data_IF_493423400231
#
_entry.id   IF_493423400231
#
_cell.length_a   1.000
_cell.length_b   1.000
_cell.length_c   1.000
_cell.angle_alpha   90.00
_cell.angle_beta   90.00
_cell.angle_gamma   90.00
#
_symmetry.space_group_name_H-M   'P 1'
#
loop_
_entity.id
_entity.type
_entity.pdbx_description
1 polymer ?
#
# COMPACT_ATOMS: atom_id res chain seq x y z
N UNK A 1 -53.12 9.31 19.98
CA UNK A 1 -51.96 9.69 19.34
C UNK A 1 -50.73 9.17 18.84
N UNK A 2 -50.48 8.96 17.85
CA UNK A 2 -49.43 7.55 17.26
C UNK A 2 -47.80 8.84 17.67
N UNK A 3 -47.40 8.21 18.41
CA UNK A 3 -45.62 9.08 18.43
C UNK A 3 -45.11 8.61 17.35
N UNK A 4 -44.13 9.23 16.50
CA UNK A 4 -43.41 8.85 15.32
C UNK A 4 -42.46 8.03 16.05
N UNK A 5 -41.61 6.81 15.69
CA UNK A 5 -40.63 6.10 15.84
C UNK A 5 -39.32 6.71 15.19
N UNK A 6 -38.85 7.05 15.99
CA UNK A 6 -37.47 7.80 15.97
C UNK A 6 -37.00 6.73 15.44
N UNK A 7 -36.45 7.18 14.28
CA UNK A 7 -35.30 6.51 13.29
C UNK A 7 -33.99 6.46 14.09
N UNK A 8 -33.72 6.25 14.60
CA UNK A 8 -32.05 5.81 15.06
C UNK A 8 -30.94 5.54 13.97
N UNK A 9 -30.59 6.41 13.54
CA UNK A 9 -29.67 6.21 12.33
C UNK A 9 -28.35 4.61 12.97
N UNK A 10 -28.96 3.86 12.01
CA UNK A 10 -28.45 2.34 11.97
C UNK A 10 -27.29 3.01 11.99
N UNK A 11 -26.27 2.40 12.95
CA UNK A 11 -24.80 2.58 13.28
C UNK A 11 -24.09 1.96 11.99
N UNK A 12 -23.72 2.83 11.14
CA UNK A 12 -23.05 1.88 9.40
C UNK A 12 -22.16 0.24 10.32
N UNK A 13 -22.81 -0.95 9.56
CA UNK A 13 -22.78 -1.92 10.37
C UNK A 13 -20.87 -2.62 10.37
N UNK A 14 -20.68 -1.65 9.60
CA UNK A 14 -18.96 -1.81 9.00
C UNK A 14 -18.21 -0.83 9.08
N UNK A 15 -17.05 -0.90 10.01
CA UNK A 15 -16.06 -0.46 11.07
C UNK A 15 -15.42 0.61 9.53
N UNK A 16 -15.22 2.26 9.39
CA UNK A 16 -14.55 2.58 8.08
C UNK A 16 -13.63 1.57 7.34
N UNK A 17 -13.28 0.98 6.52
CA UNK A 17 -12.47 0.46 6.07
C UNK A 17 -11.35 1.53 5.76
N UNK A 18 -10.10 1.17 5.16
CA UNK A 18 -9.19 1.83 4.56
C UNK A 18 -8.91 1.17 3.66
N UNK A 19 -9.58 1.46 2.69
CA UNK A 19 -8.85 0.84 1.24
C UNK A 19 -7.79 1.33 0.76
N UNK A 20 -6.92 0.62 0.63
CA UNK A 20 -5.24 0.11 0.10
C UNK A 20 -5.47 -0.68 -0.94
N UNK A 21 -4.31 -0.49 -1.54
CA UNK A 21 -3.80 -0.97 -3.06
C UNK A 21 -2.09 -1.90 -2.69
N UNK A 22 -2.10 -2.38 -2.81
CA UNK A 22 -0.98 -3.14 -2.76
C UNK A 22 -0.30 -4.03 -4.12
N UNK A 23 1.01 -3.22 -4.46
CA UNK A 23 0.96 -3.96 -5.54
C UNK A 23 2.42 -5.37 -5.47
N UNK A 24 1.99 -6.69 -5.69
CA UNK A 24 2.48 -7.82 -5.71
C UNK A 24 3.69 -8.20 -6.65
N UNK A 25 3.47 -7.53 -8.01
CA UNK A 25 4.21 -8.31 -9.02
C UNK A 25 4.73 -6.68 -9.92
N UNK A 26 5.78 -6.46 -10.18
CA UNK A 26 6.62 -5.22 -10.76
C UNK A 26 5.89 -4.59 -12.06
N UNK A 27 5.77 -3.56 -12.44
CA UNK A 27 5.18 -3.31 -13.77
C UNK A 27 5.58 -3.13 -14.76
N UNK A 28 5.52 -4.15 -15.89
CA UNK A 28 6.41 -4.29 -17.23
C UNK A 28 6.65 -3.45 -18.07
N UNK A 29 6.00 -2.33 -18.05
CA UNK A 29 6.38 -1.03 -19.04
C UNK A 29 5.93 0.36 -17.95
N UNK A 30 5.84 1.33 -18.57
CA UNK A 30 5.61 2.85 -18.14
C UNK A 30 3.82 2.81 -17.77
N UNK A 31 3.70 2.42 -19.04
CA UNK A 31 2.00 2.23 -19.14
C UNK A 31 1.16 1.56 -18.28
N UNK A 32 1.78 0.43 -17.86
CA UNK A 32 1.16 -0.38 -17.01
C UNK A 32 1.68 0.34 -15.42
N UNK A 33 2.72 1.29 -15.29
CA UNK A 33 3.11 1.60 -14.22
C UNK A 33 1.81 2.58 -13.82
N UNK A 34 1.75 3.90 -15.15
CA UNK A 34 0.68 5.00 -14.99
C UNK A 34 -1.07 4.39 -14.59
N UNK A 35 -1.20 3.07 -14.96
CA UNK A 35 -2.68 2.31 -14.74
C UNK A 35 -2.38 2.14 -13.71
N UNK A 36 -1.25 1.83 -12.94
CA UNK A 36 -1.61 1.24 -11.24
C UNK A 36 -1.20 2.36 -9.89
N UNK A 37 -0.44 3.62 -10.68
CA UNK A 37 -0.43 4.74 -9.98
C UNK A 37 -2.50 5.25 -9.85
N UNK A 38 -2.32 5.55 -11.41
CA UNK A 38 -4.00 5.87 -11.22
C UNK A 38 -5.15 4.94 -10.46
N UNK A 39 -4.67 3.64 -10.39
CA UNK A 39 -6.18 3.32 -9.61
C UNK A 39 -5.59 3.39 -8.03
N UNK A 40 -4.35 3.38 -7.40
CA UNK A 40 -3.59 4.02 -6.13
C UNK A 40 -4.20 4.89 -5.83
N UNK A 41 -4.67 6.21 -6.90
CA UNK A 41 -4.89 7.17 -6.32
C UNK A 41 -6.70 7.33 -6.41
N UNK A 42 -7.16 6.37 -7.28
CA UNK A 42 -8.97 6.20 -7.11
C UNK A 42 -8.97 5.67 -5.80
N UNK A 43 -7.96 4.51 -5.50
CA UNK A 43 -8.51 3.37 -4.38
C UNK A 43 -8.28 4.48 -3.07
N UNK A 44 -7.63 5.51 -3.19
CA UNK A 44 -7.35 6.47 -1.62
C UNK A 44 -8.21 7.72 -1.95
N UNK A 45 -9.23 7.89 -3.12
CA UNK A 45 -10.05 9.08 -3.00
C UNK A 45 -10.73 8.03 -2.41
N UNK A 46 -11.21 7.06 -2.86
CA UNK A 46 -12.55 6.01 -2.17
C UNK A 46 -11.74 5.44 -0.36
N UNK A 47 -11.09 6.14 -0.17
CA UNK A 47 -10.33 5.04 1.21
C UNK A 47 -11.74 5.13 2.62
N UNK A 48 -12.31 5.98 3.02
CA UNK A 48 -13.50 5.39 3.81
C UNK A 48 -14.94 4.87 3.03
N UNK A 49 -14.12 3.69 2.44
CA UNK A 49 -15.85 3.03 1.87
C UNK A 49 -16.70 2.13 2.93
N UNK A 50 -17.67 1.85 2.78
CA UNK A 50 -18.25 0.92 3.25
C UNK A 50 -18.46 -0.66 2.95
N UNK A 51 -17.83 -0.94 1.80
CA UNK A 51 -17.59 -2.19 0.99
C UNK A 51 -16.74 -1.74 -0.13
N UNK A 52 -15.55 -2.52 0.18
CA UNK A 52 -14.43 -2.72 -0.74
C UNK A 52 -15.23 -3.52 -2.36
N UNK A 53 -16.29 -4.59 -2.72
CA UNK A 53 -16.45 -5.00 -3.78
C UNK A 53 -17.04 -3.89 -4.51
N UNK A 54 -18.06 -2.86 -4.01
CA UNK A 54 -18.17 -2.23 -4.70
C UNK A 54 -17.12 -1.06 -6.11
N UNK A 55 -15.40 -1.08 -5.33
CA UNK A 55 -15.00 -0.53 -6.62
C UNK A 55 -14.12 -1.46 -7.56
N UNK A 56 -14.60 -2.64 -7.30
CA UNK A 56 -14.29 -3.56 -7.93
C UNK A 56 -14.60 -3.37 -9.77
N UNK A 57 -15.70 -2.87 -10.02
CA UNK A 57 -16.02 -2.72 -11.28
C UNK A 57 -15.25 -1.55 -11.72
N UNK A 58 -15.19 -0.29 -10.97
CA UNK A 58 -14.14 1.14 -11.18
C UNK A 58 -12.73 0.48 -11.45
N UNK A 59 -12.66 -0.55 -10.91
CA UNK A 59 -11.19 -1.09 -11.34
C UNK A 59 -10.78 -1.61 -12.17
N UNK A 60 -12.29 -2.62 -12.66
CA UNK A 60 -11.94 -2.87 -14.29
C UNK A 60 -12.38 -2.33 -14.96
N UNK A 61 -12.62 -1.33 -14.78
CA UNK A 61 -12.97 0.03 -15.89
C UNK A 61 -11.49 1.28 -16.34
N UNK A 62 -11.14 1.00 -14.97
CA UNK A 62 -9.48 1.87 -15.36
C UNK A 62 -8.45 0.98 -15.50
N UNK A 63 -8.48 0.22 -15.62
CA UNK A 63 -7.22 -0.96 -16.25
C UNK A 63 -7.67 -1.38 -17.28
N UNK A 64 -9.04 -1.29 -17.59
CA UNK A 64 -9.31 -2.28 -19.13
C UNK A 64 -9.30 -3.87 -19.42
N UNK A 65 -9.84 -4.17 -20.60
CA UNK A 65 -9.92 -5.69 -20.72
C UNK A 65 -8.32 -6.19 -20.75
N UNK A 66 -7.37 -6.09 -20.74
CA UNK A 66 -6.06 -6.33 -20.85
C UNK A 66 -5.34 -7.33 -19.45
N UNK A 67 -6.46 -6.96 -18.51
CA UNK A 67 -6.54 -7.20 -16.77
C UNK A 67 -7.64 -7.72 -16.25
N UNK A 68 -7.45 -9.58 -15.45
CA UNK A 68 -8.62 -9.85 -15.20
C UNK A 68 -8.60 -9.21 -13.80
N UNK A 69 -9.80 -8.78 -13.10
CA UNK A 69 -10.48 -8.35 -11.91
C UNK A 69 -11.75 -9.33 -11.52
N UNK A 70 -11.36 -9.66 -9.93
CA UNK A 70 -11.60 -10.23 -9.46
C UNK A 70 -12.55 -10.03 -8.05
N UNK A 71 -13.36 -9.89 -7.22
CA UNK A 71 -13.54 -9.75 -6.24
C UNK A 71 -14.18 -11.36 -5.40
N UNK A 72 -13.05 -11.07 -4.17
CA UNK A 72 -13.09 -11.99 -3.20
C UNK A 72 -13.94 -11.33 -1.73
N UNK A 73 -14.79 -12.23 -0.91
CA UNK A 73 -15.05 -11.76 -0.06
C UNK A 73 -15.32 -10.44 0.88
N UNK A 74 -13.64 -10.11 1.15
CA UNK A 74 -13.07 -8.78 1.37
C UNK A 74 -11.96 -8.21 1.17
N UNK A 75 -11.71 -8.80 -0.57
CA UNK A 75 -10.14 -7.75 -1.35
C UNK A 75 -10.92 -7.91 -2.79
N UNK A 76 -10.25 -7.57 -3.28
CA UNK A 76 -10.11 -7.29 -4.56
C UNK A 76 -8.85 -7.87 -4.86
N UNK A 77 -8.39 -8.47 -6.12
CA UNK A 77 -7.28 -8.93 -6.93
C UNK A 77 -7.35 -8.48 -8.35
N UNK A 78 -6.21 -8.25 -8.79
CA UNK A 78 -6.31 -8.00 -10.18
C UNK A 78 -4.74 -8.88 -10.60
N UNK A 79 -4.79 -9.31 -11.94
CA UNK A 79 -4.47 -10.51 -12.69
C UNK A 79 -4.23 -9.72 -14.12
N UNK A 80 -3.15 -10.21 -15.18
CA UNK A 80 -2.55 -9.92 -16.33
C UNK A 80 -4.11 -10.65 -17.18
N UNK A 81 -4.51 -10.35 -18.34
CA UNK A 81 -4.99 -11.48 -18.88
C UNK A 81 -4.27 -13.09 -19.41
N UNK A 82 -4.89 -13.93 -19.26
CA UNK A 82 -3.58 -14.79 -19.29
C UNK A 82 -2.25 -15.24 -18.26
N UNK A 83 -2.74 -14.66 -17.09
CA UNK A 83 -1.78 -14.91 -16.32
C UNK A 83 -2.23 -15.23 -14.62
N UNK A 84 -1.29 -16.50 -14.57
CA UNK A 84 -2.03 -16.77 -13.15
C UNK A 84 -1.88 -16.30 -11.99
N UNK A 85 -0.82 -15.30 -12.21
CA UNK A 85 -0.07 -14.37 -11.35
C UNK A 85 -0.84 -13.37 -11.16
N UNK A 86 -1.34 -12.69 -9.23
CA UNK A 86 -1.68 -11.27 -9.39
C UNK A 86 -0.68 -10.65 -9.25
N UNK A 87 -0.80 -9.39 -9.81
CA UNK A 87 -0.24 -7.94 -10.20
C UNK A 87 -0.47 -7.00 -8.68
N UNK A 88 -1.78 -7.01 -8.32
CA UNK A 88 -1.93 -5.79 -7.28
C UNK A 88 -3.07 -6.63 -6.95
N UNK A 89 -3.09 -6.39 -5.27
CA UNK A 89 -4.54 -6.16 -4.11
C UNK A 89 -5.22 -5.42 -3.72
N UNK A 90 -6.49 -5.08 -3.89
CA UNK A 90 -7.24 -3.83 -3.18
C UNK A 90 -7.67 -4.34 -1.67
N UNK A 91 -7.64 -4.34 -0.57
CA UNK A 91 -7.62 -4.78 0.82
C UNK A 91 -7.75 -3.27 1.34
N UNK A 92 -8.26 -3.89 2.81
CA UNK A 92 -8.31 -2.88 3.72
C UNK A 92 -7.14 -2.80 5.00
N UNK A 93 -6.92 -1.86 4.85
CA UNK A 93 -5.27 -1.73 5.45
C UNK A 93 -5.40 -1.98 6.97
N UNK A 94 -6.47 -1.98 7.57
CA UNK A 94 -6.41 -2.23 9.04
C UNK A 94 -6.37 -3.59 9.41
N UNK A 95 -7.13 -4.78 8.42
CA UNK A 95 -7.32 -5.81 8.97
C UNK A 95 -6.04 -7.16 7.84
N UNK A 96 -5.52 -6.24 7.22
CA UNK A 96 -4.75 -6.91 6.16
C UNK A 96 -3.32 -6.42 5.55
N UNK A 97 -2.20 -7.05 5.72
CA UNK A 97 -1.04 -5.77 5.36
C UNK A 97 -0.67 -6.97 4.24
N UNK A 98 -0.19 -6.63 3.19
CA UNK A 98 0.37 -6.89 1.66
C UNK A 98 1.44 -6.32 1.41
N UNK A 99 2.17 -6.59 1.28
CA UNK A 99 3.41 -6.01 0.53
C UNK A 99 3.38 -5.57 -0.82
N UNK A 100 3.48 -4.50 -0.87
CA UNK A 100 3.64 -3.39 -1.78
C UNK A 100 5.44 -3.05 -2.26
N UNK A 101 5.34 -3.28 -4.01
CA UNK A 101 6.62 -2.61 -4.40
C UNK A 101 7.02 -1.21 -4.70
N UNK A 102 5.77 -0.58 -4.12
CA UNK A 102 6.14 0.77 -4.45
C UNK A 102 5.64 1.32 -2.79
N UNK A 103 6.36 0.39 -1.90
CA UNK A 103 6.32 1.18 -0.46
C UNK A 103 7.58 1.08 -0.33
N UNK A 104 8.64 2.19 0.23
CA UNK A 104 9.79 1.82 0.62
C UNK A 104 9.66 1.15 1.56
N UNK A 105 10.70 0.17 1.68
CA UNK A 105 10.84 -1.15 2.32
C UNK A 105 11.19 -0.06 3.68
N UNK A 106 10.40 -0.88 4.63
CA UNK A 106 10.75 -0.20 6.26
C UNK A 106 12.08 0.29 6.47
N UNK A 107 12.38 1.61 6.32
CA UNK A 107 13.88 1.98 6.61
C UNK A 107 14.52 0.88 7.70
N UNK A 108 15.70 -0.02 7.76
CA UNK A 108 15.87 -0.79 8.89
C UNK A 108 16.70 0.35 9.34
N UNK A 109 16.93 0.82 10.68
CA UNK A 109 17.66 2.17 11.14
C UNK A 109 18.81 0.79 10.97
N UNK A 110 19.67 3.05 10.15
CA UNK A 110 20.85 2.49 9.57
C UNK A 110 21.80 2.17 10.98
N UNK A 111 21.71 1.64 11.67
CA UNK A 111 21.98 1.48 13.47
C UNK A 111 22.69 0.22 13.15
N UNK A 112 23.39 0.12 12.41
CA UNK A 112 24.29 -1.09 12.35
C UNK A 112 25.76 -1.51 11.47
N UNK A 113 26.16 -0.31 11.23
CA UNK A 113 27.45 -0.64 10.70
C UNK A 113 28.54 1.08 10.88
N UNK A 114 28.07 1.59 12.38
CA UNK A 114 29.11 2.00 12.74
C UNK A 114 29.70 2.04 13.79
N UNK A 115 29.45 0.91 14.54
CA UNK A 115 30.41 0.66 16.30
C UNK A 115 31.66 -0.32 15.59
N UNK A 116 32.67 0.03 14.40
CA UNK A 116 33.99 -0.63 14.42
C UNK A 116 34.70 0.48 13.93
N UNK A 117 34.28 2.01 13.87
CA UNK A 117 35.54 3.19 13.45
C UNK A 117 35.26 4.10 14.69
N UNK A 118 35.04 3.80 15.78
CA UNK A 118 35.11 4.44 16.54
C UNK A 118 35.77 3.96 18.03
N UNK A 119 36.78 2.91 18.24
CA UNK A 119 37.47 2.82 19.11
C UNK A 119 38.83 3.30 18.43
N UNK A 120 39.25 4.36 19.06
CA UNK A 120 40.84 5.09 19.08
C UNK A 120 42.04 5.29 18.42
N UNK A 121 41.29 6.18 17.25
CA UNK A 121 42.65 7.06 17.21
C UNK A 121 42.41 8.41 18.32
N UNK A 122 43.57 7.95 18.97
CA UNK A 122 43.93 8.85 20.18
C UNK A 122 45.42 9.77 20.33
N UNK A 123 45.78 10.38 20.60
CA UNK A 123 47.45 11.00 19.98
C UNK A 123 47.64 11.73 18.42
N UNK A 124 47.95 12.28 17.88
CA UNK A 124 48.15 13.99 18.40
C UNK A 124 49.66 14.07 18.36
N UNK A 125 50.49 14.89 17.91
CA UNK A 125 50.57 15.24 16.68
C UNK A 125 52.02 15.85 16.46
N UNK A 126 52.91 16.23 15.42
CA UNK A 126 53.99 16.77 15.22
C UNK A 126 54.48 18.01 15.34
N UNK A 127 55.69 17.64 16.07
CA UNK A 127 57.02 19.01 16.17
C UNK A 127 57.43 18.95 18.17
N UNK A 128 58.68 19.55 18.14
CA UNK A 128 59.50 19.85 16.88
C UNK A 128 61.07 19.80 17.96
N UNK A 129 62.09 19.55 16.90
CA UNK A 129 63.33 19.14 17.14
C UNK A 129 64.14 20.04 18.14
N UNK A 130 64.82 19.94 18.69
CA UNK A 130 66.03 20.44 19.39
C UNK A 130 67.24 19.79 20.14
N UNK A 131 68.54 20.06 19.77
CA UNK A 131 70.04 19.35 20.89
C UNK A 131 70.69 17.92 19.83
#
# INVERSE_FOLDING_TARGET
MTQPLKSTPLADPFPPQQAYLAIEVKPVDAAEKRRLEALRRHVQAHTHTADLRGLAGAVKKLLGASYDVGCGSVHIWVKRAGEAQRLAIVADRLTTAYRDWFEPLPEVPATSRNLRRRLSGELLGPGPEHT
#
